data_IF_587213056437
#
_entry.id   IF_587213056437
#
_cell.length_a   1.000
_cell.length_b   1.000
_cell.length_c   1.000
_cell.angle_alpha   90.00
_cell.angle_beta   90.00
_cell.angle_gamma   90.00
#
_symmetry.space_group_name_H-M   'P 1'
#
loop_
_entity.id
_entity.type
_entity.pdbx_description
1 polymer ?
#
# COMPACT_ATOMS: atom_id res chain seq x y z
N UNK A 1 -14.68 -19.35 58.77
CA UNK A 1 -14.55 -18.02 60.03
C UNK A 1 -15.52 -18.90 61.28
N UNK A 2 -15.46 -19.26 62.65
CA UNK A 2 -14.29 -17.61 63.39
C UNK A 2 -12.91 -18.44 63.99
N UNK A 3 -12.24 -18.14 64.71
CA UNK A 3 -12.34 -16.86 65.17
C UNK A 3 -11.65 -16.76 66.09
N UNK A 4 -10.21 -15.89 66.04
CA UNK A 4 -9.06 -15.79 67.51
C UNK A 4 -10.57 -15.19 68.73
N UNK A 5 -9.58 -15.84 69.81
CA UNK A 5 -9.34 -14.52 70.45
C UNK A 5 -8.29 -15.07 71.19
N UNK A 6 -7.40 -13.33 71.24
CA UNK A 6 -7.04 -12.40 72.15
C UNK A 6 -7.53 -12.29 73.35
N UNK A 7 -6.49 -12.56 74.33
CA UNK A 7 -5.55 -11.41 74.82
C UNK A 7 -5.68 -11.63 76.80
N UNK A 8 -4.43 -10.95 77.31
CA UNK A 8 -4.40 -10.21 78.58
C UNK A 8 -4.59 -11.35 79.61
N UNK A 9 -2.93 -11.14 80.29
CA UNK A 9 -2.17 -10.30 81.16
C UNK A 9 -2.39 -11.04 82.28
N UNK A 10 -2.21 -11.75 82.97
CA UNK A 10 -1.14 -11.12 84.62
C UNK A 10 0.06 -12.31 85.08
N UNK A 11 1.23 -11.56 85.25
CA UNK A 11 1.16 -10.55 86.65
C UNK A 11 1.51 -12.10 87.25
N UNK A 12 2.85 -12.05 87.99
CA UNK A 12 3.68 -12.33 89.56
C UNK A 12 3.68 -14.24 88.96
N UNK A 13 4.84 -15.08 89.60
CA UNK A 13 5.25 -14.29 90.42
C UNK A 13 6.83 -15.14 90.71
N UNK A 14 7.92 -14.57 90.85
CA UNK A 14 9.10 -15.53 90.95
C UNK A 14 9.53 -15.91 92.82
N UNK A 15 9.34 -16.57 93.42
CA UNK A 15 10.09 -17.00 94.49
C UNK A 15 11.48 -17.69 94.30
N UNK A 16 12.56 -16.69 94.73
CA UNK A 16 13.57 -16.98 95.66
C UNK A 16 13.91 -19.02 95.43
N UNK A 17 13.40 -19.19 96.83
CA UNK A 17 13.95 -19.99 97.58
C UNK A 17 14.14 -21.26 97.81
N UNK A 18 14.78 -22.16 97.92
CA UNK A 18 15.15 -23.47 98.37
C UNK A 18 16.05 -24.32 97.84
N UNK A 19 17.66 -24.35 98.00
CA UNK A 19 18.33 -25.30 98.45
C UNK A 19 17.92 -26.00 99.88
N UNK A 20 18.18 -26.87 100.25
CA UNK A 20 18.75 -27.49 100.81
C UNK A 20 19.39 -28.73 100.69
N UNK A 21 20.50 -29.15 100.70
CA UNK A 21 21.68 -29.69 101.36
C UNK A 21 21.32 -31.40 101.40
N UNK A 22 21.90 -32.06 100.90
CA UNK A 22 22.57 -33.62 101.14
C UNK A 22 22.24 -34.16 102.89
N UNK A 23 22.50 -34.78 103.44
CA UNK A 23 23.76 -35.39 103.26
C UNK A 23 24.35 -37.00 103.18
N UNK A 24 25.36 -37.71 103.05
CA UNK A 24 26.09 -38.79 103.66
C UNK A 24 26.50 -39.88 102.75
N UNK A 25 27.35 -40.48 102.56
CA UNK A 25 28.51 -40.44 102.72
C UNK A 25 29.69 -41.42 102.49
N UNK A 26 30.79 -41.26 102.12
CA UNK A 26 31.53 -42.21 101.43
C UNK A 26 33.21 -41.74 101.30
N UNK A 27 33.95 -41.77 102.66
CA UNK A 27 34.92 -41.12 102.91
C UNK A 27 36.33 -42.32 102.26
N UNK A 28 37.21 -41.97 101.95
CA UNK A 28 38.52 -42.14 101.95
C UNK A 28 39.78 -40.85 101.07
N UNK A 29 40.51 -40.64 101.77
CA UNK A 29 41.51 -39.55 101.20
C UNK A 29 42.98 -40.25 100.94
N UNK A 30 43.50 -39.71 99.93
CA UNK A 30 45.30 -39.16 100.50
C UNK A 30 45.81 -37.79 99.60
N UNK A 31 45.86 -36.67 99.74
CA UNK A 31 46.67 -36.09 99.10
C UNK A 31 48.13 -36.51 99.46
N UNK A 32 48.92 -36.42 98.35
CA UNK A 32 50.17 -35.65 98.55
C UNK A 32 50.88 -34.93 97.71
N UNK A 33 51.62 -33.60 98.32
CA UNK A 33 52.45 -32.57 97.14
C UNK A 33 53.07 -33.18 96.26
N UNK A 34 53.51 -31.93 95.21
CA UNK A 34 54.26 -30.96 95.57
C UNK A 34 54.55 -30.34 94.20
N UNK A 35 54.15 -28.92 94.32
CA UNK A 35 55.37 -28.02 93.48
C UNK A 35 55.30 -27.52 92.41
N UNK A 36 54.91 -26.68 91.34
CA UNK A 36 55.30 -25.37 90.89
C UNK A 36 57.41 -25.48 90.02
N UNK A 37 56.91 -26.09 89.03
CA UNK A 37 58.16 -25.61 88.20
C UNK A 37 58.43 -26.50 87.30
N UNK A 38 57.57 -26.75 85.98
CA UNK A 38 57.39 -27.51 85.11
C UNK A 38 57.56 -26.36 83.46
N UNK A 39 58.44 -26.94 82.32
CA UNK A 39 58.17 -25.85 81.28
C UNK A 39 57.20 -26.42 80.39
N UNK A 40 56.19 -27.20 80.41
CA UNK A 40 55.41 -27.98 79.67
C UNK A 40 53.84 -26.62 79.67
N UNK A 41 54.17 -26.17 80.40
CA UNK A 41 52.94 -24.42 80.14
C UNK A 41 53.52 -23.87 78.97
N UNK A 42 54.76 -23.66 78.61
CA UNK A 42 55.29 -22.76 78.07
C UNK A 42 55.32 -23.18 76.38
N UNK A 43 54.93 -24.77 76.53
CA UNK A 43 54.99 -25.68 75.14
C UNK A 43 53.00 -25.15 74.88
N UNK A 44 52.55 -25.06 75.71
CA UNK A 44 50.90 -24.98 76.11
C UNK A 44 50.78 -23.67 75.44
N UNK A 45 51.15 -22.39 76.04
CA UNK A 45 51.03 -21.07 75.43
C UNK A 45 51.68 -21.21 74.16
N UNK A 46 52.82 -21.17 73.65
CA UNK A 46 53.11 -21.35 72.23
C UNK A 46 52.35 -22.33 71.25
N UNK A 47 52.37 -23.10 71.42
CA UNK A 47 50.90 -23.60 70.88
C UNK A 47 49.63 -22.99 70.61
N UNK A 48 49.05 -22.11 71.58
CA UNK A 48 47.78 -21.97 71.87
C UNK A 48 48.49 -20.09 71.03
N UNK A 49 48.94 -19.71 70.83
CA UNK A 49 50.12 -18.51 69.95
C UNK A 49 49.89 -19.05 68.50
N UNK A 50 50.54 -20.05 68.63
CA UNK A 50 50.95 -20.59 66.80
C UNK A 50 49.59 -20.73 66.18
N UNK A 51 48.31 -21.26 66.85
CA UNK A 51 47.05 -21.42 66.17
C UNK A 51 46.51 -20.31 66.35
N UNK A 52 46.04 -19.39 66.95
CA UNK A 52 45.69 -17.81 66.37
C UNK A 52 46.41 -17.21 65.61
N UNK A 53 47.45 -17.49 65.06
CA UNK A 53 48.13 -16.94 63.90
C UNK A 53 47.68 -17.71 63.01
N UNK A 54 47.62 -18.98 62.59
CA UNK A 54 47.11 -19.88 61.73
C UNK A 54 45.51 -19.65 61.48
N UNK A 55 44.67 -19.01 62.52
CA UNK A 55 43.43 -18.91 62.26
C UNK A 55 43.24 -17.69 61.75
N UNK A 56 44.09 -16.59 62.19
CA UNK A 56 44.01 -15.28 61.80
C UNK A 56 44.65 -15.21 60.46
N UNK A 57 45.78 -16.26 60.10
CA UNK A 57 46.57 -15.90 58.70
C UNK A 57 44.83 -16.36 57.41
N UNK A 58 44.23 -17.89 58.13
CA UNK A 58 43.01 -17.82 56.99
C UNK A 58 41.65 -17.66 56.89
N UNK A 59 41.76 -16.61 58.24
CA UNK A 59 40.60 -14.96 58.20
C UNK A 59 41.01 -13.64 57.46
N UNK A 60 42.34 -13.82 56.87
CA UNK A 60 43.39 -12.47 56.50
C UNK A 60 42.99 -12.75 54.80
N UNK A 61 42.94 -14.78 54.06
CA UNK A 61 43.02 -14.82 52.70
C UNK A 61 41.78 -14.83 52.08
N UNK A 62 40.47 -14.47 53.03
CA UNK A 62 38.97 -14.69 52.59
C UNK A 62 38.34 -13.23 51.87
N UNK A 63 39.14 -12.51 50.53
CA UNK A 63 38.79 -11.54 50.34
C UNK A 63 39.00 -10.87 48.96
N UNK A 64 38.29 -11.46 47.85
CA UNK A 64 38.47 -11.51 46.63
C UNK A 64 36.90 -11.68 46.13
N UNK A 65 36.24 -10.58 46.61
CA UNK A 65 34.70 -10.47 46.02
C UNK A 65 34.43 -10.34 44.50
N UNK A 66 34.64 -11.11 43.79
CA UNK A 66 34.03 -11.10 42.29
C UNK A 66 32.75 -10.23 41.91
N UNK A 67 32.85 -8.81 41.74
CA UNK A 67 31.85 -7.69 41.05
C UNK A 67 31.30 -8.57 40.07
N UNK A 68 30.47 -9.49 40.25
CA UNK A 68 29.06 -9.53 38.67
C UNK A 68 28.56 -8.32 38.22
N UNK A 69 28.74 -7.96 37.20
CA UNK A 69 28.03 -6.93 36.45
C UNK A 69 26.99 -7.45 36.09
N UNK A 70 26.03 -6.87 36.27
CA UNK A 70 24.18 -6.82 35.97
C UNK A 70 23.94 -6.70 34.61
N UNK A 71 23.32 -7.78 34.03
CA UNK A 71 23.21 -8.59 32.94
C UNK A 71 22.14 -7.92 32.61
N UNK A 72 22.33 -6.42 31.80
CA UNK A 72 21.06 -5.83 31.38
C UNK A 72 20.32 -6.75 30.34
N UNK A 73 19.05 -7.32 30.98
CA UNK A 73 17.62 -7.71 30.09
C UNK A 73 17.62 -7.03 29.04
N UNK A 74 17.42 -7.58 27.45
CA UNK A 74 17.65 -7.01 26.14
C UNK A 74 16.04 -8.01 25.60
N UNK A 75 14.91 -7.47 25.52
CA UNK A 75 14.27 -8.02 24.78
C UNK A 75 14.85 -7.98 23.18
N UNK A 76 14.75 -9.57 22.95
CA UNK A 76 15.10 -9.38 21.38
C UNK A 76 14.20 -10.32 20.37
N UNK A 77 13.74 -9.48 19.40
CA UNK A 77 12.77 -9.96 17.89
C UNK A 77 13.64 -10.59 16.82
N UNK A 78 13.11 -12.05 16.88
CA UNK A 78 13.66 -12.29 15.84
C UNK A 78 13.44 -11.56 14.22
N UNK A 79 14.42 -11.38 13.39
CA UNK A 79 13.64 -10.75 12.26
C UNK A 79 13.83 -11.72 10.94
N UNK A 80 12.55 -11.52 10.61
CA UNK A 80 11.54 -12.75 9.54
C UNK A 80 11.77 -11.99 7.84
N UNK A 81 12.37 -12.68 6.77
CA UNK A 81 12.28 -11.81 5.34
C UNK A 81 10.72 -12.37 5.12
N UNK A 82 10.43 -10.99 5.12
CA UNK A 82 8.68 -10.78 4.71
C UNK A 82 8.81 -9.93 3.07
N UNK A 83 8.24 -10.59 2.06
CA UNK A 83 8.22 -10.19 0.47
C UNK A 83 7.58 -8.54 0.58
N UNK A 84 7.71 -7.18 1.11
CA UNK A 84 7.27 -6.20 0.99
C UNK A 84 6.85 -5.76 -0.96
N UNK A 85 5.69 -5.77 -1.35
CA UNK A 85 5.06 -5.25 -2.15
C UNK A 85 4.53 -3.92 -2.23
N UNK A 86 5.54 -2.81 -2.76
CA UNK A 86 5.23 -1.67 -2.79
C UNK A 86 4.25 -1.55 -4.41
N UNK A 87 3.43 -1.21 -3.59
CA UNK A 87 2.11 -0.63 -4.86
C UNK A 87 2.13 0.59 -5.02
N UNK A 88 2.33 1.19 -6.14
CA UNK A 88 2.06 2.77 -6.53
C UNK A 88 1.12 3.43 -7.05
N UNK A 89 -0.24 4.02 -6.73
CA UNK A 89 -1.13 4.17 -7.12
C UNK A 89 -1.34 5.14 -7.46
N UNK A 90 -1.43 5.44 -9.00
CA UNK A 90 -0.98 6.06 -10.00
C UNK A 90 -2.59 6.20 -10.12
N UNK A 91 -3.08 7.72 -10.48
CA UNK A 91 -4.34 8.45 -10.89
C UNK A 91 -4.09 8.83 -12.27
N UNK A 92 -5.02 8.54 -12.76
CA UNK A 92 -4.81 9.19 -14.97
C UNK A 92 -6.27 8.98 -14.77
N UNK A 93 -6.20 9.92 -16.38
CA UNK A 93 -7.65 10.08 -16.70
C UNK A 93 -7.45 8.90 -17.88
N UNK A 94 -8.63 7.93 -17.65
CA UNK A 94 -8.92 7.38 -19.29
C UNK A 94 -9.36 8.06 -20.51
N UNK A 95 -8.69 8.52 -21.19
CA UNK A 95 -9.16 9.01 -22.59
C UNK A 95 -9.08 8.12 -23.44
N UNK A 96 -9.79 8.12 -24.64
CA UNK A 96 -10.08 7.40 -26.12
C UNK A 96 -8.54 7.98 -26.48
N UNK A 97 -7.88 6.28 -27.21
CA UNK A 97 -6.59 6.85 -27.84
C UNK A 97 -6.88 7.77 -29.08
N UNK A 98 -5.67 8.38 -28.97
CA UNK A 98 -5.92 9.92 -30.14
C UNK A 98 -6.30 9.46 -31.62
N UNK A 99 -7.02 9.73 -32.44
CA UNK A 99 -7.87 9.87 -33.27
C UNK A 99 -9.30 8.66 -33.21
N UNK A 100 -10.00 8.09 -32.19
CA UNK A 100 -10.70 7.27 -31.63
C UNK A 100 -12.05 8.60 -31.34
N UNK A 101 -11.80 9.74 -31.12
CA UNK A 101 -12.69 10.83 -31.07
C UNK A 101 -12.76 11.39 -32.33
N UNK A 102 -13.87 11.54 -32.96
CA UNK A 102 -14.52 12.51 -34.30
C UNK A 102 -15.59 13.03 -33.82
N UNK A 103 -15.60 14.65 -34.00
CA UNK A 103 -16.99 15.22 -34.05
C UNK A 103 -17.34 15.43 -35.54
N UNK A 104 -18.76 15.49 -35.56
CA UNK A 104 -19.31 15.26 -36.89
C UNK A 104 -20.01 16.18 -37.20
N UNK A 105 -19.58 17.14 -38.21
CA UNK A 105 -20.14 18.61 -38.92
C UNK A 105 -20.81 18.30 -40.44
N UNK A 106 -21.86 18.55 -40.47
CA UNK A 106 -22.18 19.09 -42.23
C UNK A 106 -21.03 19.73 -43.01
N UNK A 107 -21.09 18.94 -44.42
CA UNK A 107 -19.59 19.74 -45.09
C UNK A 107 -20.42 20.78 -45.82
N UNK A 108 -22.19 20.53 -46.14
CA UNK A 108 -22.88 21.92 -46.22
C UNK A 108 -23.93 22.31 -45.33
N UNK A 109 -23.84 23.65 -45.39
CA UNK A 109 -25.18 24.24 -44.50
C UNK A 109 -26.59 23.77 -45.17
N UNK A 110 -27.00 22.73 -44.38
CA UNK A 110 -28.80 22.56 -44.36
C UNK A 110 -28.84 22.32 -43.14
N UNK A 111 -30.66 22.29 -43.50
CA UNK A 111 -31.44 21.90 -42.50
C UNK A 111 -31.47 20.23 -42.25
N UNK A 112 -30.92 19.63 -40.98
CA UNK A 112 -31.58 18.51 -40.86
C UNK A 112 -33.04 18.07 -40.99
N UNK A 113 -33.20 16.54 -42.00
CA UNK A 113 -34.53 16.29 -41.70
C UNK A 113 -34.54 15.44 -40.75
N UNK A 114 -33.62 14.49 -40.79
CA UNK A 114 -33.69 13.30 -39.98
C UNK A 114 -32.40 13.02 -39.46
N UNK A 115 -32.46 12.42 -37.84
CA UNK A 115 -31.22 12.18 -37.54
C UNK A 115 -31.33 10.04 -36.98
N UNK A 116 -30.42 9.37 -37.42
CA UNK A 116 -30.87 8.15 -37.96
C UNK A 116 -30.39 7.16 -36.81
N UNK A 117 -29.54 7.82 -35.79
CA UNK A 117 -28.80 7.33 -34.68
C UNK A 117 -29.39 8.29 -33.73
N UNK A 118 -29.35 7.53 -32.37
CA UNK A 118 -29.82 7.43 -31.00
C UNK A 118 -27.92 7.88 -30.11
N UNK A 119 -27.99 8.61 -29.32
CA UNK A 119 -26.97 8.75 -28.22
C UNK A 119 -26.62 7.48 -27.83
N UNK A 120 -25.19 6.70 -27.57
CA UNK A 120 -25.02 5.96 -27.08
C UNK A 120 -24.83 4.85 -27.94
N UNK A 121 -25.12 4.22 -29.16
CA UNK A 121 -25.46 3.85 -30.06
C UNK A 121 -24.06 3.51 -30.61
N UNK A 122 -23.60 2.09 -31.01
CA UNK A 122 -22.69 1.54 -32.02
C UNK A 122 -22.36 1.95 -33.27
N UNK A 123 -21.71 2.84 -34.24
CA UNK A 123 -21.79 3.22 -34.88
C UNK A 123 -20.93 2.53 -36.06
N UNK A 124 -20.81 2.28 -37.19
CA UNK A 124 -19.65 1.98 -38.01
C UNK A 124 -19.16 2.98 -39.23
N UNK A 125 -18.11 3.04 -39.84
CA UNK A 125 -17.46 3.68 -40.42
C UNK A 125 -18.42 3.81 -41.74
N UNK A 126 -18.99 4.86 -42.23
CA UNK A 126 -20.05 4.96 -43.51
C UNK A 126 -20.99 4.83 -42.96
N UNK A 127 -21.34 4.56 -41.91
CA UNK A 127 -22.90 4.70 -41.46
C UNK A 127 -23.06 6.13 -41.47
N UNK A 128 -24.60 5.94 -42.49
CA UNK A 128 -25.14 7.96 -42.47
C UNK A 128 -25.92 8.06 -40.85
N UNK A 129 -25.36 8.90 -40.06
CA UNK A 129 -25.66 9.03 -39.36
C UNK A 129 -26.94 10.23 -38.77
N UNK A 130 -26.90 11.19 -39.96
CA UNK A 130 -28.14 12.35 -40.03
C UNK A 130 -28.17 12.62 -41.57
N UNK A 131 -29.61 12.85 -42.51
CA UNK A 131 -29.86 13.00 -43.38
C UNK A 131 -30.28 15.05 -43.60
N UNK A 132 -29.51 15.43 -44.42
CA UNK A 132 -29.88 17.11 -44.79
C UNK A 132 -31.01 16.97 -45.77
N UNK A 133 -31.81 18.49 -45.81
CA UNK A 133 -32.53 18.58 -46.60
C UNK A 133 -31.75 18.67 -47.93
N UNK A 134 -32.21 17.78 -48.75
CA UNK A 134 -31.49 17.98 -50.46
C UNK A 134 -32.15 18.72 -51.34
N UNK A 135 -33.40 19.17 -51.07
CA UNK A 135 -34.36 19.58 -51.95
C UNK A 135 -33.32 20.90 -53.21
N UNK A 136 -32.68 21.67 -52.49
CA UNK A 136 -32.36 22.99 -52.83
C UNK A 136 -31.28 22.07 -54.38
N UNK A 137 -30.32 21.11 -53.53
CA UNK A 137 -29.80 20.25 -54.40
C UNK A 137 -30.30 19.72 -55.52
N UNK A 138 -31.41 18.74 -55.40
CA UNK A 138 -31.89 18.20 -55.84
C UNK A 138 -32.66 19.14 -57.34
N UNK A 139 -33.18 20.39 -57.12
CA UNK A 139 -33.26 21.69 -58.06
C UNK A 139 -32.40 22.45 -59.10
N UNK A 140 -31.15 22.22 -58.13
CA UNK A 140 -29.66 22.65 -59.03
C UNK A 140 -29.71 21.51 -60.30
N UNK A 141 -29.61 20.21 -59.93
CA UNK A 141 -29.62 18.80 -60.78
C UNK A 141 -30.44 18.87 -61.41
N UNK A 142 -31.59 18.96 -61.78
CA UNK A 142 -32.29 18.63 -62.13
C UNK A 142 -32.29 20.18 -63.34
N UNK A 143 -32.47 21.40 -62.80
CA UNK A 143 -32.31 22.27 -63.20
C UNK A 143 -30.76 21.85 -64.72
N UNK A 144 -29.82 21.72 -64.30
CA UNK A 144 -28.35 21.23 -65.09
C UNK A 144 -29.06 20.06 -66.17
N UNK A 145 -29.84 19.10 -65.76
CA UNK A 145 -30.69 18.02 -66.77
C UNK A 145 -31.17 18.57 -67.64
N UNK A 146 -32.43 19.45 -67.55
CA UNK A 146 -33.12 20.54 -68.08
C UNK A 146 -32.26 21.03 -68.95
N UNK A 147 -30.84 21.73 -68.41
CA UNK A 147 -30.22 22.35 -69.75
C UNK A 147 -29.52 21.83 -70.55
N UNK A 148 -29.44 20.31 -70.20
CA UNK A 148 -28.09 19.43 -70.85
C UNK A 148 -29.70 18.91 -72.15
N UNK A 149 -30.69 18.47 -71.62
CA UNK A 149 -32.17 18.18 -72.59
C UNK A 149 -32.38 19.27 -73.74
N UNK A 150 -32.05 20.52 -73.06
CA UNK A 150 -32.37 21.64 -73.97
C UNK A 150 -31.30 21.75 -75.44
N UNK A 151 -29.89 21.60 -74.78
CA UNK A 151 -28.73 21.35 -75.22
C UNK A 151 -28.56 20.59 -76.78
N UNK A 152 -29.40 19.64 -76.60
CA UNK A 152 -29.33 18.29 -76.75
C UNK A 152 -30.63 18.18 -77.88
N UNK A 153 -31.68 19.07 -77.80
CA UNK A 153 -32.48 19.85 -78.70
C UNK A 153 -32.05 20.36 -79.75
N UNK A 154 -31.41 21.20 -79.49
CA UNK A 154 -31.10 22.15 -80.20
C UNK A 154 -30.13 21.68 -80.70
N UNK A 155 -29.12 20.51 -80.75
CA UNK A 155 -28.37 19.76 -81.56
C UNK A 155 -28.73 18.70 -82.92
N UNK A 156 -29.93 18.07 -82.29
CA UNK A 156 -30.63 17.77 -82.95
C UNK A 156 -31.28 18.37 -84.28
N UNK A 157 -31.35 19.52 -83.91
CA UNK A 157 -32.65 20.55 -85.27
C UNK A 157 -31.57 20.88 -85.83
N UNK A 158 -30.74 21.37 -84.89
CA UNK A 158 -29.31 21.78 -85.77
C UNK A 158 -28.63 20.79 -86.90
N UNK A 159 -28.42 19.55 -86.54
CA UNK A 159 -28.22 18.05 -87.52
C UNK A 159 -29.38 18.34 -88.63
N UNK A 160 -30.74 18.35 -88.23
CA UNK A 160 -31.58 18.11 -89.27
C UNK A 160 -31.85 19.60 -90.21
N UNK A 161 -31.64 21.13 -89.61
CA UNK A 161 -31.80 21.67 -90.64
C UNK A 161 -30.30 22.67 -91.44
N UNK A 162 -29.50 22.36 -90.76
CA UNK A 162 -28.12 23.25 -90.91
C UNK A 162 -27.11 22.84 -90.90
N UNK A 163 -26.53 23.42 -91.91
CA UNK A 163 -24.67 22.84 -92.76
C UNK A 163 -23.93 22.47 -91.59
N UNK A 164 -22.92 22.39 -91.90
CA UNK A 164 -21.47 21.75 -91.16
C UNK A 164 -21.05 22.48 -89.65
N UNK A 165 -20.83 23.96 -90.30
CA UNK A 165 -20.65 25.20 -88.98
C UNK A 165 -21.56 25.10 -87.96
N UNK A 166 -22.78 25.21 -88.27
CA UNK A 166 -23.72 25.59 -87.23
C UNK A 166 -23.66 23.96 -86.36
N UNK A 167 -23.82 23.23 -87.01
CA UNK A 167 -23.63 21.57 -86.71
C UNK A 167 -22.49 21.41 -84.99
N UNK A 168 -21.21 22.12 -85.76
CA UNK A 168 -19.85 21.77 -84.62
C UNK A 168 -20.66 22.90 -83.05
N UNK A 169 -21.08 23.42 -83.41
CA UNK A 169 -21.26 24.89 -81.98
C UNK A 169 -22.57 24.22 -81.62
N UNK A 170 -23.30 23.32 -81.83
CA UNK A 170 -24.42 22.51 -81.65
C UNK A 170 -24.18 21.52 -80.53
N UNK A 171 -23.12 20.87 -81.23
CA UNK A 171 -22.61 19.70 -80.77
C UNK A 171 -21.40 20.09 -79.37
N UNK A 172 -20.94 21.17 -79.54
CA UNK A 172 -19.63 22.00 -78.28
C UNK A 172 -20.62 22.26 -77.21
N UNK A 173 -22.06 22.55 -77.49
CA UNK A 173 -23.22 23.44 -76.63
C UNK A 173 -23.50 21.99 -75.73
N UNK A 174 -23.45 21.00 -76.57
CA UNK A 174 -24.40 19.70 -75.77
C UNK A 174 -22.85 19.37 -74.92
N UNK A 175 -21.48 19.39 -75.06
CA UNK A 175 -20.55 19.09 -74.32
C UNK A 175 -20.80 19.73 -73.25
N UNK A 176 -20.52 20.90 -73.68
CA UNK A 176 -20.46 21.86 -72.02
C UNK A 176 -21.31 21.93 -71.64
N UNK A 177 -22.59 21.73 -71.74
CA UNK A 177 -24.18 20.89 -70.61
C UNK A 177 -23.65 19.34 -70.27
N UNK A 178 -23.22 18.88 -70.59
CA UNK A 178 -22.55 17.29 -70.15
C UNK A 178 -21.36 17.77 -68.84
N UNK A 179 -20.90 18.37 -69.36
CA UNK A 179 -19.43 18.75 -68.42
C UNK A 179 -20.28 19.93 -67.64
N UNK A 180 -21.13 20.79 -67.67
CA UNK A 180 -21.32 21.30 -65.91
C UNK A 180 -22.32 20.18 -65.28
N UNK A 181 -23.13 19.38 -66.08
CA UNK A 181 -23.90 18.42 -65.24
C UNK A 181 -22.91 17.40 -64.77
N UNK A 182 -21.98 17.31 -65.15
CA UNK A 182 -21.05 15.96 -64.24
C UNK A 182 -20.51 17.45 -62.94
N UNK A 183 -20.07 18.31 -63.63
CA UNK A 183 -19.76 19.31 -61.81
C UNK A 183 -20.76 19.27 -61.11
N UNK A 184 -22.01 19.65 -61.55
CA UNK A 184 -23.04 19.55 -60.34
C UNK A 184 -23.37 18.42 -59.23
N UNK A 185 -22.87 17.12 -60.37
CA UNK A 185 -22.97 15.82 -59.03
C UNK A 185 -21.89 15.57 -58.62
N UNK A 186 -21.21 16.37 -58.62
CA UNK A 186 -19.67 16.18 -57.74
C UNK A 186 -19.34 16.49 -56.57
N UNK A 187 -20.37 17.17 -56.90
CA UNK A 187 -20.93 18.45 -55.47
C UNK A 187 -21.40 17.97 -54.37
N UNK A 188 -21.98 16.63 -55.12
CA UNK A 188 -23.26 15.41 -53.87
C UNK A 188 -22.02 14.59 -53.40
N UNK A 189 -21.02 14.19 -53.95
CA UNK A 189 -20.25 12.94 -53.60
C UNK A 189 -19.34 13.09 -52.47
N UNK A 190 -19.36 14.48 -51.71
CA UNK A 190 -18.42 14.63 -50.09
C UNK A 190 -19.15 13.61 -49.17
#
# INVERSE_FOLDING_TARGET
MPGIPNTDEHMADAPDDGEPESPRRGFRPSYRSSLLRSPLFIGIVAAFFLLIIIVWLVMRRGGETLTVEPIVEVEVTPSSRAEVREYVEAAGTLNAMPGHEASFSAATSGRVTHVLVQVGTYVRAGQTLAELDKSVLAAQVQQAQAALQQARATAAQARSTSGPPSRTVAVDQVRQAEDALVQALSLIHI
#
